data_IF_015211135888
#
_entry.id   IF_015211135888
#
_cell.length_a   1.000
_cell.length_b   1.000
_cell.length_c   1.000
_cell.angle_alpha   90.00
_cell.angle_beta   90.00
_cell.angle_gamma   90.00
#
_symmetry.space_group_name_H-M   'P 1'
#
loop_
_entity.id
_entity.type
_entity.pdbx_description
1 polymer ?
#
# COMPACT_ATOMS: atom_id res chain seq x y z
N UNK A 1 -99.33 -98.52 -54.64
CA UNK A 1 -99.58 -98.60 -55.91
C UNK A 1 -98.12 -98.27 -56.89
N UNK A 2 -97.62 -99.19 -57.29
CA UNK A 2 -96.67 -98.76 -58.81
C UNK A 2 -95.02 -97.68 -58.16
N UNK A 3 -94.81 -98.55 -58.75
CA UNK A 3 -93.26 -98.83 -59.77
C UNK A 3 -92.38 -97.32 -59.45
N UNK A 4 -91.15 -98.16 -59.62
CA UNK A 4 -89.71 -96.95 -60.54
C UNK A 4 -88.67 -97.18 -59.32
N UNK A 5 -87.81 -98.14 -60.18
CA UNK A 5 -86.28 -98.12 -60.18
C UNK A 5 -85.24 -97.28 -59.64
N UNK A 6 -84.18 -97.25 -59.16
CA UNK A 6 -83.05 -97.62 -60.08
C UNK A 6 -81.38 -97.77 -59.05
N UNK A 7 -80.84 -98.50 -58.94
CA UNK A 7 -79.70 -99.19 -58.57
C UNK A 7 -78.60 -98.39 -58.74
N UNK A 8 -77.91 -98.96 -57.55
CA UNK A 8 -75.97 -98.63 -57.76
C UNK A 8 -75.27 -97.67 -56.70
N UNK A 9 -74.36 -98.59 -56.25
CA UNK A 9 -73.46 -98.30 -56.24
C UNK A 9 -72.37 -97.27 -55.09
N UNK A 10 -72.18 -97.05 -53.52
CA UNK A 10 -71.01 -96.76 -53.00
C UNK A 10 -69.91 -96.05 -54.14
N UNK A 11 -69.27 -95.04 -52.71
CA UNK A 11 -68.24 -94.27 -53.10
C UNK A 11 -68.05 -93.25 -53.88
N UNK A 12 -67.12 -91.90 -53.40
CA UNK A 12 -66.16 -90.72 -54.03
C UNK A 12 -66.86 -90.17 -54.84
N UNK A 13 -67.26 -88.90 -54.57
CA UNK A 13 -65.80 -88.00 -55.07
C UNK A 13 -66.23 -86.52 -55.22
N UNK A 14 -65.72 -85.62 -55.24
CA UNK A 14 -64.79 -84.66 -55.54
C UNK A 14 -65.61 -83.78 -57.23
N UNK A 15 -66.50 -82.38 -57.01
CA UNK A 15 -66.28 -81.80 -57.81
C UNK A 15 -66.40 -80.39 -57.42
N UNK A 16 -67.13 -79.76 -55.82
CA UNK A 16 -67.24 -78.76 -55.29
C UNK A 16 -65.66 -78.23 -54.54
N UNK A 17 -64.62 -78.13 -55.01
CA UNK A 17 -63.47 -78.33 -53.71
C UNK A 17 -62.46 -77.66 -55.12
N UNK A 18 -62.52 -77.37 -56.35
CA UNK A 18 -61.16 -76.88 -56.88
C UNK A 18 -61.30 -75.57 -57.71
N UNK A 19 -62.48 -75.23 -57.32
CA UNK A 19 -62.73 -73.60 -58.03
C UNK A 19 -62.55 -72.73 -56.69
N UNK A 20 -62.61 -72.89 -55.71
CA UNK A 20 -62.04 -71.76 -54.36
C UNK A 20 -60.85 -72.03 -53.89
N UNK A 21 -59.90 -72.95 -54.51
CA UNK A 21 -58.72 -73.14 -54.24
C UNK A 21 -57.68 -72.63 -54.45
N UNK A 22 -57.58 -71.28 -55.55
CA UNK A 22 -56.74 -70.70 -56.48
C UNK A 22 -56.88 -69.33 -56.33
N UNK A 23 -57.59 -68.78 -55.57
CA UNK A 23 -57.77 -67.23 -54.64
C UNK A 23 -57.48 -67.60 -53.13
N UNK A 24 -57.51 -67.87 -52.75
CA UNK A 24 -56.58 -68.40 -51.36
C UNK A 24 -55.48 -68.07 -50.67
N UNK A 25 -54.39 -68.21 -51.75
CA UNK A 25 -53.14 -68.60 -51.56
C UNK A 25 -52.73 -67.34 -51.70
N UNK A 26 -52.51 -66.37 -52.55
CA UNK A 26 -51.84 -65.02 -52.67
C UNK A 26 -52.02 -63.91 -51.58
N UNK A 27 -53.46 -63.79 -51.33
CA UNK A 27 -54.20 -63.00 -49.97
C UNK A 27 -53.25 -62.77 -48.54
N UNK A 28 -52.80 -64.58 -48.19
CA UNK A 28 -52.32 -64.79 -46.69
C UNK A 28 -50.67 -64.49 -46.57
N UNK A 29 -50.07 -64.88 -47.43
CA UNK A 29 -48.43 -64.15 -47.16
C UNK A 29 -48.50 -62.61 -47.08
N UNK A 30 -48.86 -61.96 -48.08
CA UNK A 30 -48.70 -60.63 -47.44
C UNK A 30 -48.96 -59.67 -46.68
N UNK A 31 -50.77 -60.64 -46.10
CA UNK A 31 -51.27 -60.17 -44.58
C UNK A 31 -50.26 -60.96 -43.20
N UNK A 32 -49.70 -61.85 -43.46
CA UNK A 32 -49.11 -62.38 -42.73
C UNK A 32 -47.41 -61.71 -42.44
N UNK A 33 -47.07 -61.31 -43.65
CA UNK A 33 -45.38 -60.39 -43.44
C UNK A 33 -46.00 -59.21 -43.02
N UNK A 34 -46.86 -58.61 -43.39
CA UNK A 34 -47.51 -56.98 -43.14
C UNK A 34 -47.98 -57.23 -41.58
N UNK A 35 -48.36 -58.13 -40.89
CA UNK A 35 -48.77 -58.75 -39.35
C UNK A 35 -47.37 -58.66 -38.91
N UNK A 36 -45.73 -59.42 -39.41
CA UNK A 36 -44.78 -59.73 -38.78
C UNK A 36 -44.11 -58.56 -38.56
N UNK A 37 -43.84 -57.54 -39.97
CA UNK A 37 -43.31 -56.18 -40.29
C UNK A 37 -43.95 -55.35 -39.21
N UNK A 38 -45.31 -55.09 -38.85
CA UNK A 38 -45.67 -54.37 -37.95
C UNK A 38 -45.78 -54.82 -36.72
N UNK A 39 -45.47 -55.99 -35.91
CA UNK A 39 -44.74 -56.42 -34.81
C UNK A 39 -43.37 -55.88 -34.16
N UNK A 40 -42.65 -56.32 -35.63
CA UNK A 40 -41.01 -55.80 -35.42
C UNK A 40 -41.17 -54.08 -35.41
N UNK A 41 -41.52 -53.49 -35.93
CA UNK A 41 -41.43 -51.98 -36.37
C UNK A 41 -42.41 -51.45 -35.03
N UNK A 42 -42.94 -52.27 -34.04
CA UNK A 42 -43.83 -51.67 -32.49
C UNK A 42 -42.72 -51.81 -31.66
N UNK A 43 -41.85 -53.01 -32.16
CA UNK A 43 -41.07 -53.26 -30.62
C UNK A 43 -39.46 -52.80 -31.41
N UNK A 44 -39.50 -52.08 -31.74
CA UNK A 44 -38.31 -51.48 -32.47
C UNK A 44 -38.18 -49.36 -32.47
N UNK A 45 -39.80 -49.16 -31.73
CA UNK A 45 -40.34 -48.04 -31.76
C UNK A 45 -40.35 -47.94 -30.51
N UNK A 46 -40.97 -49.45 -29.41
CA UNK A 46 -40.74 -48.94 -28.15
C UNK A 46 -39.04 -48.99 -27.25
N UNK A 47 -38.27 -49.81 -28.59
CA UNK A 47 -36.98 -49.76 -27.96
C UNK A 47 -36.27 -48.13 -28.17
N UNK A 48 -36.49 -47.63 -29.25
CA UNK A 48 -35.89 -46.47 -29.89
C UNK A 48 -36.44 -45.44 -28.69
N UNK A 49 -37.81 -46.05 -28.08
CA UNK A 49 -38.58 -44.95 -26.94
C UNK A 49 -37.90 -44.91 -25.73
N UNK A 50 -37.73 -46.30 -25.30
CA UNK A 50 -37.07 -46.89 -24.79
C UNK A 50 -35.60 -45.97 -23.99
N UNK A 51 -34.76 -46.12 -25.32
CA UNK A 51 -33.37 -45.63 -25.52
C UNK A 51 -33.44 -44.30 -25.39
N UNK A 52 -34.15 -43.22 -26.00
CA UNK A 52 -34.61 -42.11 -25.86
C UNK A 52 -34.91 -41.84 -24.28
N UNK A 53 -35.79 -42.47 -23.75
CA UNK A 53 -36.36 -42.18 -22.34
C UNK A 53 -35.27 -42.09 -21.18
N UNK A 54 -34.35 -43.66 -21.45
CA UNK A 54 -33.26 -43.30 -21.01
C UNK A 54 -31.91 -42.48 -21.12
N UNK A 55 -32.38 -42.25 -22.03
CA UNK A 55 -31.08 -41.14 -22.72
C UNK A 55 -31.43 -39.64 -22.17
N UNK A 56 -32.85 -39.57 -22.02
CA UNK A 56 -33.21 -38.04 -21.38
C UNK A 56 -33.38 -38.24 -19.48
N UNK A 57 -33.61 -39.57 -19.51
CA UNK A 57 -33.59 -39.68 -18.08
C UNK A 57 -32.01 -39.98 -17.04
N UNK A 58 -31.40 -40.41 -17.74
CA UNK A 58 -29.55 -40.57 -17.47
C UNK A 58 -28.81 -39.33 -17.28
N UNK A 59 -29.34 -38.42 -17.38
CA UNK A 59 -28.51 -37.31 -16.53
C UNK A 59 -29.01 -36.68 -15.57
N UNK A 60 -30.77 -36.81 -14.79
CA UNK A 60 -31.64 -37.09 -14.14
C UNK A 60 -30.52 -37.78 -12.36
N UNK A 61 -29.88 -38.76 -12.94
CA UNK A 61 -29.30 -39.96 -12.46
C UNK A 61 -27.80 -39.48 -11.42
N UNK A 62 -27.35 -37.91 -12.08
CA UNK A 62 -26.21 -37.94 -11.46
C UNK A 62 -26.94 -37.16 -10.18
N UNK A 63 -26.90 -38.20 -9.34
CA UNK A 63 -26.56 -37.98 -7.67
C UNK A 63 -25.28 -36.95 -8.12
N UNK A 64 -25.26 -35.71 -7.38
CA UNK A 64 -24.23 -34.96 -6.85
C UNK A 64 -23.76 -36.24 -5.65
N UNK A 65 -22.43 -37.11 -6.33
CA UNK A 65 -22.13 -37.55 -5.07
C UNK A 65 -21.35 -35.88 -4.49
N UNK A 66 -21.93 -35.48 -3.37
CA UNK A 66 -21.19 -34.74 -2.57
C UNK A 66 -19.83 -35.70 -2.31
N UNK A 67 -18.56 -35.31 -2.77
CA UNK A 67 -17.18 -35.50 -2.18
C UNK A 67 -17.23 -35.70 -1.06
N UNK A 68 -17.35 -36.41 -0.45
CA UNK A 68 -17.21 -36.38 1.07
C UNK A 68 -15.80 -35.75 1.56
N UNK A 69 -14.67 -35.39 0.91
CA UNK A 69 -13.74 -34.59 0.91
C UNK A 69 -13.86 -33.50 1.76
N UNK A 70 -13.41 -33.16 3.22
CA UNK A 70 -13.50 -31.97 4.05
C UNK A 70 -13.54 -31.06 2.83
N UNK A 71 -14.05 -29.58 3.24
CA UNK A 71 -13.38 -28.07 2.27
C UNK A 71 -12.95 -27.39 3.36
N UNK A 72 -11.20 -27.19 3.02
CA UNK A 72 -10.28 -26.19 3.55
C UNK A 72 -9.99 -25.31 2.85
N UNK A 73 -10.14 -24.14 3.20
CA UNK A 73 -10.13 -23.02 3.06
C UNK A 73 -8.07 -22.39 3.49
N UNK A 74 -7.25 -22.56 2.58
CA UNK A 74 -6.08 -22.09 2.84
C UNK A 74 -5.89 -20.80 2.44
N UNK A 75 -5.28 -19.67 3.60
CA UNK A 75 -5.27 -18.54 3.70
C UNK A 75 -3.75 -18.02 3.90
N UNK A 76 -2.88 -17.44 2.84
CA UNK A 76 -1.47 -17.28 2.72
C UNK A 76 -1.36 -15.83 3.43
N UNK A 77 -0.19 -15.66 4.80
CA UNK A 77 0.14 -14.34 5.21
C UNK A 77 1.70 -14.42 4.55
N UNK A 78 2.04 -13.36 3.93
CA UNK A 78 3.44 -13.24 3.80
C UNK A 78 3.57 -11.96 3.73
N UNK A 79 4.81 -12.07 4.64
CA UNK A 79 5.22 -10.35 4.17
C UNK A 79 4.55 -9.52 5.86
N UNK A 80 4.51 -8.28 5.66
CA UNK A 80 4.29 -7.38 6.75
C UNK A 80 2.76 -7.31 7.37
N UNK A 81 2.38 -7.37 8.56
CA UNK A 81 0.80 -7.15 9.25
C UNK A 81 0.45 -5.80 9.18
N UNK A 82 -0.79 -5.66 8.26
CA UNK A 82 -1.27 -4.19 8.01
C UNK A 82 -2.34 -4.32 7.99
N UNK A 83 -3.22 -3.17 8.35
CA UNK A 83 -4.52 -2.90 8.39
C UNK A 83 -5.64 -3.62 6.96
N UNK A 84 -4.95 -3.53 5.94
CA UNK A 84 -5.51 -4.41 4.70
C UNK A 84 -5.55 -5.84 4.87
N UNK A 85 -3.57 -6.42 4.96
CA UNK A 85 -3.85 -7.66 5.55
C UNK A 85 -4.98 -7.90 6.55
N UNK A 86 -4.91 -7.09 7.75
CA UNK A 86 -6.12 -7.66 8.45
C UNK A 86 -7.47 -7.88 8.19
N UNK A 87 -7.82 -6.94 7.57
CA UNK A 87 -9.48 -6.89 6.66
C UNK A 87 -9.41 -8.10 5.96
N UNK A 88 -8.21 -8.36 4.75
CA UNK A 88 -8.18 -9.60 3.92
C UNK A 88 -8.21 -10.80 4.46
N UNK A 89 -7.40 -11.25 5.81
CA UNK A 89 -7.72 -12.23 6.70
C UNK A 89 -9.25 -12.44 7.52
N UNK A 90 -9.70 -11.14 8.15
CA UNK A 90 -11.16 -11.53 8.27
C UNK A 90 -11.91 -11.67 7.15
N UNK A 91 -11.86 -11.31 6.08
CA UNK A 91 -13.05 -11.28 5.07
C UNK A 91 -12.96 -12.73 4.75
N UNK A 92 -11.69 -13.64 4.56
CA UNK A 92 -11.49 -14.83 4.45
C UNK A 92 -12.18 -15.87 5.63
N UNK A 93 -11.84 -15.69 6.61
CA UNK A 93 -12.43 -16.06 7.55
C UNK A 93 -14.37 -15.93 7.83
N UNK A 94 -14.84 -15.06 7.03
CA UNK A 94 -16.13 -14.82 7.07
C UNK A 94 -16.74 -15.27 5.94
N UNK A 95 -15.88 -15.91 4.76
CA UNK A 95 -16.06 -16.49 3.59
C UNK A 95 -16.13 -17.81 3.84
N UNK A 96 -14.83 -18.34 4.43
CA UNK A 96 -15.09 -19.81 5.11
C UNK A 96 -16.06 -20.40 5.18
N UNK A 97 -16.53 -19.48 6.82
CA UNK A 97 -17.72 -19.61 7.78
C UNK A 97 -18.93 -20.05 6.71
N UNK A 98 -19.30 -18.59 5.91
CA UNK A 98 -20.28 -18.39 5.06
C UNK A 98 -20.70 -19.45 4.41
N UNK A 99 -19.43 -20.38 3.66
CA UNK A 99 -19.37 -21.26 2.10
C UNK A 99 -19.12 -22.98 3.39
N UNK A 100 -19.38 -23.10 4.22
CA UNK A 100 -19.28 -24.05 5.15
C UNK A 100 -17.92 -24.40 4.78
N UNK A 101 -16.97 -24.41 5.40
CA UNK A 101 -15.82 -24.43 4.93
C UNK A 101 -15.22 -26.03 6.60
N UNK A 102 -14.69 -27.20 6.28
CA UNK A 102 -14.71 -27.99 7.41
C UNK A 102 -13.43 -27.48 8.03
N UNK A 103 -12.87 -26.67 7.97
CA UNK A 103 -11.70 -25.63 8.64
C UNK A 103 -10.86 -24.85 7.97
N UNK A 104 -9.88 -23.74 8.23
CA UNK A 104 -9.17 -22.92 8.05
C UNK A 104 -7.37 -23.41 8.21
N UNK A 105 -6.78 -23.16 7.02
CA UNK A 105 -5.26 -23.32 7.09
C UNK A 105 -4.94 -21.88 7.26
N UNK A 106 -4.13 -21.05 7.88
CA UNK A 106 -3.66 -19.96 7.74
C UNK A 106 -2.03 -19.92 7.77
N UNK A 107 -1.30 -20.09 6.34
CA UNK A 107 0.13 -19.93 6.16
C UNK A 107 0.34 -18.77 6.83
N UNK A 108 1.60 -18.55 7.58
CA UNK A 108 2.16 -17.32 7.53
C UNK A 108 3.71 -17.59 7.86
N UNK A 109 4.22 -16.54 7.69
CA UNK A 109 5.38 -16.29 7.10
C UNK A 109 5.87 -14.36 7.29
N UNK A 110 6.15 -13.52 8.77
CA UNK A 110 6.40 -12.43 8.84
C UNK A 110 7.00 -12.02 9.93
N UNK A 111 7.79 -10.76 9.83
CA UNK A 111 8.50 -10.23 10.73
C UNK A 111 7.68 -9.56 11.69
N UNK A 112 6.03 -9.41 11.17
CA UNK A 112 5.43 -8.22 12.11
C UNK A 112 4.80 -7.34 11.97
N UNK A 113 4.38 -6.39 12.47
CA UNK A 113 3.68 -5.14 12.10
C UNK A 113 3.10 -4.03 13.17
N UNK A 114 1.81 -3.90 12.87
CA UNK A 114 0.85 -3.28 13.41
C UNK A 114 0.36 -3.88 14.58
N UNK A 115 0.78 -3.87 15.57
CA UNK A 115 0.04 -4.22 17.12
C UNK A 115 -1.65 -4.19 17.19
N UNK A 116 -2.03 -3.24 16.57
CA UNK A 116 -3.81 -2.78 16.72
C UNK A 116 -4.44 -3.69 15.35
N UNK A 117 -3.45 -4.25 14.29
CA UNK A 117 -3.47 -5.45 13.05
C UNK A 117 -3.61 -6.69 13.54
N UNK A 118 -2.57 -7.12 14.54
CA UNK A 118 -2.30 -8.40 15.01
C UNK A 118 -3.55 -8.60 15.71
N UNK A 119 -4.15 -8.06 16.93
CA UNK A 119 -5.34 -7.69 17.76
C UNK A 119 -6.55 -8.33 16.74
N UNK A 120 -6.92 -7.47 15.39
CA UNK A 120 -7.74 -7.79 14.90
C UNK A 120 -8.01 -8.60 14.36
N UNK A 121 -6.73 -9.59 13.56
CA UNK A 121 -6.75 -10.68 13.53
C UNK A 121 -6.83 -11.67 14.44
N UNK A 122 -6.51 -11.61 15.65
CA UNK A 122 -6.20 -12.42 16.42
C UNK A 122 -7.65 -12.77 16.77
N UNK A 123 -8.06 -11.53 16.83
CA UNK A 123 -10.08 -11.93 17.78
C UNK A 123 -10.71 -12.00 16.25
N UNK A 124 -10.40 -12.25 15.18
CA UNK A 124 -11.12 -12.69 13.94
C UNK A 124 -11.28 -14.40 14.22
N UNK A 125 -9.66 -14.75 14.75
CA UNK A 125 -9.69 -16.01 13.94
C UNK A 125 -10.34 -16.53 14.99
N UNK A 126 -9.85 -16.23 16.66
CA UNK A 126 -11.25 -16.12 17.75
C UNK A 126 -12.60 -16.47 17.73
N UNK A 127 -13.02 -15.95 17.03
CA UNK A 127 -14.50 -15.54 16.63
C UNK A 127 -14.89 -16.27 15.49
N UNK A 128 -14.26 -17.22 15.08
CA UNK A 128 -14.31 -18.12 13.66
C UNK A 128 -15.26 -19.18 14.39
N UNK A 129 -16.50 -19.79 13.67
CA UNK A 129 -17.58 -20.43 13.83
C UNK A 129 -16.53 -22.07 13.12
N UNK A 130 -15.55 -22.08 12.94
CA UNK A 130 -15.05 -23.21 12.20
C UNK A 130 -13.68 -23.72 12.79
N UNK A 131 -13.24 -24.65 12.81
CA UNK A 131 -11.71 -24.91 13.53
C UNK A 131 -10.19 -23.92 12.23
N UNK A 132 -9.62 -23.25 13.46
CA UNK A 132 -8.63 -22.65 12.42
C UNK A 132 -7.21 -22.93 13.23
N UNK A 133 -6.06 -23.92 11.93
CA UNK A 133 -4.88 -24.24 12.35
C UNK A 133 -4.17 -23.00 11.65
N UNK A 134 -3.06 -23.03 12.02
CA UNK A 134 -2.20 -21.98 11.66
C UNK A 134 -0.51 -23.17 11.03
N UNK A 135 -0.37 -23.01 9.79
CA UNK A 135 1.12 -23.24 9.84
C UNK A 135 2.20 -22.27 9.42
N UNK A 136 3.64 -22.38 10.38
CA UNK A 136 4.59 -21.40 10.15
C UNK A 136 5.55 -21.98 9.04
N UNK A 137 5.64 -21.60 8.21
CA UNK A 137 6.76 -22.84 7.21
C UNK A 137 8.22 -21.75 7.17
N UNK A 138 7.93 -20.64 7.68
CA UNK A 138 9.37 -19.94 7.63
C UNK A 138 9.71 -19.27 9.09
N UNK A 139 8.42 -18.22 9.64
CA UNK A 139 8.78 -17.44 11.01
C UNK A 139 7.44 -16.76 11.09
N UNK A 140 7.69 -16.76 12.63
CA UNK A 140 6.19 -15.92 12.45
C UNK A 140 6.41 -15.37 14.15
N UNK A 141 7.03 -14.07 13.77
CA UNK A 141 7.70 -13.09 14.60
C UNK A 141 7.00 -11.61 14.72
N UNK A 142 7.18 -11.28 16.13
CA UNK A 142 6.07 -10.16 16.43
C UNK A 142 4.57 -10.40 16.25
N UNK A 143 4.07 -9.35 15.67
CA UNK A 143 2.49 -9.46 15.85
C UNK A 143 2.21 -11.30 14.97
N UNK A 144 3.16 -11.76 14.17
CA UNK A 144 2.76 -13.29 13.90
C UNK A 144 2.37 -14.41 14.95
N UNK A 145 3.44 -14.00 15.85
CA UNK A 145 3.10 -15.23 17.47
C UNK A 145 1.94 -15.09 17.76
N UNK A 146 1.32 -13.82 17.67
CA UNK A 146 0.04 -13.06 18.80
C UNK A 146 -0.72 -14.01 17.53
N UNK A 147 -0.77 -13.45 16.17
CA UNK A 147 -2.13 -14.29 15.59
C UNK A 147 -1.81 -16.17 15.13
N UNK A 148 -0.43 -16.18 15.39
CA UNK A 148 -0.32 -18.06 15.50
C UNK A 148 -1.05 -18.66 16.82
N UNK A 149 -1.06 -17.49 17.98
CA UNK A 149 -1.15 -18.32 19.38
C UNK A 149 -2.34 -18.10 19.17
N UNK A 150 -3.60 -17.67 18.59
CA UNK A 150 -4.82 -17.48 18.30
C UNK A 150 -5.75 -19.02 18.08
N UNK A 151 -4.63 -19.40 17.11
CA UNK A 151 -5.47 -20.87 15.75
C UNK A 151 -5.54 -21.94 17.32
N UNK A 152 -6.44 -22.88 16.54
CA UNK A 152 -6.58 -23.60 17.53
C UNK A 152 -5.28 -24.80 17.40
N UNK A 153 -4.59 -24.84 16.22
CA UNK A 153 -3.99 -25.43 16.15
C UNK A 153 -2.71 -24.83 15.55
N UNK A 154 -1.43 -25.20 16.38
CA UNK A 154 0.06 -24.60 15.24
C UNK A 154 0.41 -25.98 14.93
N UNK A 155 1.19 -25.87 14.04
CA UNK A 155 2.06 -26.41 12.88
C UNK A 155 3.20 -25.94 12.40
N UNK A 156 4.73 -26.52 12.89
CA UNK A 156 5.50 -25.72 12.60
C UNK A 156 6.72 -26.23 11.08
N UNK A 157 6.91 -25.95 10.69
CA UNK A 157 7.94 -26.22 9.58
C UNK A 157 9.37 -26.47 10.15
N UNK A 158 10.14 -27.46 10.03
CA UNK A 158 11.34 -27.95 10.35
C UNK A 158 12.43 -26.48 10.58
N UNK A 159 13.25 -26.09 11.23
CA UNK A 159 14.04 -24.29 10.78
C UNK A 159 13.56 -23.37 10.97
N UNK A 160 11.51 -23.75 11.02
CA UNK A 160 11.11 -22.08 11.41
C UNK A 160 11.14 -21.68 13.15
N UNK A 161 10.75 -20.84 13.58
CA UNK A 161 10.63 -20.25 14.31
C UNK A 161 9.52 -18.78 14.76
N UNK A 162 9.11 -19.27 15.89
CA UNK A 162 7.64 -18.35 17.30
C UNK A 162 8.47 -17.65 18.04
N UNK A 163 8.23 -16.18 17.97
CA UNK A 163 8.40 -15.47 19.21
C UNK A 163 8.92 -14.33 19.29
N UNK A 164 9.93 -13.65 19.92
CA UNK A 164 10.33 -12.25 19.41
C UNK A 164 10.13 -10.95 19.50
N UNK A 165 8.64 -10.78 20.22
CA UNK A 165 7.35 -9.94 20.28
C UNK A 165 7.25 -8.53 21.26
N UNK A 166 8.70 -8.10 21.30
CA UNK A 166 8.96 -6.97 22.35
C UNK A 166 7.94 -5.54 21.08
N UNK A 167 7.14 -4.64 21.73
CA UNK A 167 6.44 -3.77 21.71
C UNK A 167 7.60 -2.61 20.79
N UNK A 168 7.14 -2.00 19.59
CA UNK A 168 8.42 -0.55 19.69
C UNK A 168 6.68 -0.04 19.62
N UNK A 169 6.85 1.43 20.50
CA UNK A 169 7.76 1.65 21.32
C UNK A 169 8.36 0.74 22.17
N UNK A 170 9.13 0.58 23.19
CA UNK A 170 9.73 -0.76 24.32
C UNK A 170 9.15 0.34 25.35
N UNK A 171 7.97 1.12 26.26
CA UNK A 171 8.22 1.40 27.55
C UNK A 171 7.28 0.36 28.28
N UNK A 172 7.14 0.54 29.64
CA UNK A 172 6.35 -0.15 30.57
C UNK A 172 4.99 -0.65 30.35
N UNK A 173 4.49 0.75 29.51
CA UNK A 173 3.19 0.53 29.15
C UNK A 173 2.65 -0.11 27.88
N UNK A 174 3.57 -0.22 26.92
CA UNK A 174 3.38 -0.87 25.61
C UNK A 174 3.80 -2.50 26.10
N UNK A 175 4.70 -2.49 26.69
CA UNK A 175 5.65 -4.13 27.26
C UNK A 175 4.04 -4.66 28.13
N UNK A 176 3.73 -4.01 29.11
CA UNK A 176 2.81 -4.95 29.87
C UNK A 176 1.06 -4.80 29.27
N UNK A 177 1.03 -4.43 28.35
CA UNK A 177 -0.56 -4.27 27.41
C UNK A 177 0.43 -5.38 26.32
N UNK A 178 1.10 -5.23 25.78
CA UNK A 178 0.95 -6.50 24.80
C UNK A 178 1.44 -8.04 25.14
N UNK A 179 2.12 -8.13 25.86
CA UNK A 179 2.51 -9.14 27.01
C UNK A 179 1.26 -9.87 28.01
N UNK A 180 0.38 -8.74 28.10
CA UNK A 180 -0.74 -9.11 28.38
C UNK A 180 -2.04 -9.73 27.17
N UNK A 181 -1.60 -8.97 26.21
CA UNK A 181 -2.68 -10.05 24.77
C UNK A 181 -1.89 -11.13 25.05
N UNK A 182 -0.98 -11.36 24.70
CA UNK A 182 -0.16 -13.17 24.59
C UNK A 182 -0.76 -14.11 25.73
N UNK A 183 -0.94 -13.25 26.73
CA UNK A 183 -1.15 -14.33 28.10
C UNK A 183 -2.51 -15.06 27.71
N UNK A 184 -2.93 -13.52 27.29
CA UNK A 184 -4.59 -13.94 27.93
C UNK A 184 -5.24 -14.26 26.16
N UNK A 185 -4.30 -14.41 25.32
CA UNK A 185 -4.66 -15.25 24.02
C UNK A 185 -4.41 -17.12 24.14
N UNK A 186 -3.18 -17.12 25.06
CA UNK A 186 -2.96 -18.39 25.20
C UNK A 186 -3.63 -19.34 26.22
N UNK A 187 -3.75 -18.67 27.13
CA UNK A 187 -5.06 -18.74 28.57
C UNK A 187 -6.47 -19.48 27.80
N UNK A 188 -6.90 -18.80 26.37
CA UNK A 188 -7.89 -19.31 25.34
C UNK A 188 -7.78 -20.03 24.81
N UNK A 189 -6.78 -20.53 24.38
CA UNK A 189 -6.28 -21.16 22.97
C UNK A 189 -5.14 -22.43 23.97
N UNK A 190 -5.36 -22.76 25.58
CA UNK A 190 -4.96 -23.16 25.97
C UNK A 190 -3.60 -23.99 25.87
N UNK A 191 -2.62 -22.80 25.43
CA UNK A 191 -1.56 -22.75 25.80
C UNK A 191 -0.63 -21.82 26.81
N UNK A 192 0.72 -22.50 27.09
CA UNK A 192 1.24 -22.13 28.12
C UNK A 192 1.46 -20.55 28.38
N UNK A 193 0.47 -19.36 29.15
CA UNK A 193 0.66 -18.25 28.95
C UNK A 193 1.59 -17.54 30.02
N UNK A 194 2.66 -18.21 30.58
CA UNK A 194 3.69 -17.55 30.50
C UNK A 194 5.10 -17.34 29.52
N UNK A 195 4.98 -18.58 28.80
CA UNK A 195 5.62 -18.97 27.47
C UNK A 195 5.69 -17.63 26.62
N UNK A 196 4.16 -17.18 26.29
CA UNK A 196 3.43 -16.31 25.64
C UNK A 196 3.95 -15.35 25.80
N UNK A 197 3.53 -15.00 27.27
CA UNK A 197 3.79 -13.45 27.98
C UNK A 197 5.57 -13.33 27.72
N UNK A 198 6.60 -14.39 27.82
CA UNK A 198 8.03 -14.01 27.43
C UNK A 198 8.40 -13.73 26.33
N UNK A 199 7.69 -14.14 25.22
CA UNK A 199 7.83 -14.04 23.90
C UNK A 199 8.09 -12.04 23.52
N UNK A 200 6.96 -11.20 24.61
CA UNK A 200 6.68 -10.17 24.49
C UNK A 200 7.47 -9.12 25.66
N UNK A 201 7.84 -9.88 26.28
CA UNK A 201 8.55 -8.90 27.90
C UNK A 201 9.45 -9.79 28.33
N UNK A 202 10.57 -9.28 27.87
CA UNK A 202 12.29 -9.68 28.86
C UNK A 202 11.90 -9.78 29.97
N UNK A 203 11.05 -9.04 30.76
CA UNK A 203 11.71 -9.40 32.35
C UNK A 203 11.14 -10.58 32.56
N UNK A 204 10.59 -11.40 31.85
CA UNK A 204 9.72 -12.63 32.56
C UNK A 204 11.25 -13.56 32.39
N UNK A 205 11.56 -14.66 33.20
CA UNK A 205 12.64 -15.54 33.35
C UNK A 205 11.38 -17.00 33.94
N UNK A 206 12.06 -17.75 32.75
CA UNK A 206 11.75 -19.31 32.65
C UNK A 206 12.75 -19.80 33.02
N UNK A 207 12.92 -20.90 34.22
CA UNK A 207 13.81 -21.54 34.48
C UNK A 207 13.71 -22.79 33.11
N UNK A 208 15.53 -22.77 32.46
CA UNK A 208 16.08 -23.76 31.45
C UNK A 208 15.57 -22.98 30.03
N UNK A 209 15.04 -22.45 29.92
CA UNK A 209 14.07 -21.79 28.63
C UNK A 209 14.48 -20.25 28.38
N UNK A 210 14.21 -19.28 29.30
CA UNK A 210 14.65 -17.64 28.68
C UNK A 210 15.39 -17.16 30.16
N UNK A 211 16.44 -16.44 30.23
CA UNK A 211 17.22 -16.27 31.02
C UNK A 211 16.32 -14.75 31.53
N UNK A 212 16.17 -13.97 32.44
CA UNK A 212 15.84 -12.41 32.49
C UNK A 212 16.93 -11.54 31.66
N UNK A 213 15.84 -11.06 31.04
CA UNK A 213 16.47 -9.73 29.86
C UNK A 213 16.61 -10.09 28.60
N UNK A 214 16.49 -11.52 28.38
CA UNK A 214 16.01 -12.16 26.80
C UNK A 214 14.71 -12.15 26.67
N UNK A 215 14.69 -12.08 25.28
CA UNK A 215 13.61 -12.26 24.85
C UNK A 215 12.75 -14.04 24.17
N UNK A 216 11.76 -14.50 24.53
CA UNK A 216 11.83 -15.82 24.13
C UNK A 216 11.41 -15.76 22.40
N UNK A 217 12.13 -16.71 21.81
CA UNK A 217 12.16 -17.05 20.42
C UNK A 217 12.21 -18.68 20.27
N UNK A 218 11.29 -19.35 19.98
CA UNK A 218 11.31 -20.98 19.60
C UNK A 218 11.57 -21.15 18.67
N UNK A 219 12.43 -22.35 18.31
CA UNK A 219 12.54 -23.13 16.97
C UNK A 219 11.13 -24.06 17.31
N UNK A 220 10.72 -24.47 15.88
CA UNK A 220 10.00 -25.89 15.94
C UNK A 220 10.21 -26.57 16.79
N UNK A 221 10.86 -27.14 16.62
CA UNK A 221 11.69 -28.52 17.80
C UNK A 221 11.33 -28.07 19.28
N UNK A 222 12.07 -26.76 19.81
CA UNK A 222 11.67 -26.12 21.33
C UNK A 222 10.36 -26.34 21.51
N UNK A 223 9.55 -25.39 20.35
CA UNK A 223 8.01 -25.14 20.60
C UNK A 223 7.42 -26.21 20.74
N UNK A 224 7.76 -27.27 19.75
CA UNK A 224 7.07 -28.51 20.08
C UNK A 224 7.50 -29.65 21.30
N UNK A 225 8.47 -29.58 21.51
CA UNK A 225 9.38 -30.30 22.65
C UNK A 225 8.33 -29.37 24.21
N UNK A 226 8.39 -28.46 24.07
CA UNK A 226 7.38 -27.94 25.32
C UNK A 226 6.02 -27.69 25.11
N UNK A 227 5.23 -28.19 24.05
CA UNK A 227 3.91 -28.92 23.87
C UNK A 227 2.95 -27.10 23.08
N UNK A 228 3.91 -26.64 22.89
CA UNK A 228 3.59 -24.92 22.31
C UNK A 228 3.46 -25.10 20.90
N UNK A 229 3.77 -25.76 20.46
CA UNK A 229 3.18 -26.03 19.05
C UNK A 229 2.79 -27.90 19.20
N UNK A 230 1.72 -27.49 18.04
CA UNK A 230 0.77 -29.27 18.18
C UNK A 230 1.84 -30.02 17.79
N UNK A 231 2.30 -30.13 16.37
CA UNK A 231 2.62 -30.63 15.31
C UNK A 231 4.22 -29.67 14.77
N UNK A 232 5.15 -31.06 14.05
CA UNK A 232 6.12 -30.38 13.31
C UNK A 232 5.44 -30.88 11.70
N UNK A 233 5.92 -30.45 10.73
CA UNK A 233 5.55 -30.49 9.18
C UNK A 233 6.32 -29.61 8.01
N UNK A 234 7.43 -30.90 7.39
CA UNK A 234 7.82 -30.11 6.27
C UNK A 234 7.28 -29.68 5.09
N UNK A 235 6.20 -29.20 5.00
CA UNK A 235 5.20 -28.72 3.72
C UNK A 235 3.54 -28.72 4.55
N UNK A 236 3.08 -27.89 3.92
CA UNK A 236 1.67 -27.69 3.76
C UNK A 236 0.67 -29.09 3.39
N UNK A 237 1.11 -29.81 2.70
CA UNK A 237 0.91 -31.40 2.41
C UNK A 237 0.63 -31.98 3.50
N UNK A 238 1.82 -32.24 4.16
CA UNK A 238 1.75 -32.67 5.28
C UNK A 238 1.47 -32.02 6.65
N UNK A 239 1.21 -31.09 6.51
CA UNK A 239 0.39 -30.18 8.05
C UNK A 239 -0.87 -30.36 7.72
N UNK A 240 -1.55 -30.74 6.15
CA UNK A 240 -2.97 -30.88 6.36
C UNK A 240 -3.14 -32.36 6.60
N UNK A 241 -1.93 -33.24 6.71
CA UNK A 241 -2.33 -34.71 6.75
C UNK A 241 -2.46 -34.54 8.03
N UNK A 242 -1.63 -33.60 8.68
CA UNK A 242 -2.04 -34.26 10.44
C UNK A 242 -3.33 -33.65 10.58
N UNK A 243 -3.72 -32.67 10.19
CA UNK A 243 -5.42 -32.25 10.50
C UNK A 243 -6.53 -33.70 9.96
N UNK A 244 -5.75 -34.46 9.19
CA UNK A 244 -6.98 -35.11 8.49
C UNK A 244 -7.89 -34.18 7.50
N UNK A 245 -6.95 -33.47 6.50
CA UNK A 245 -6.93 -32.97 5.53
C UNK A 245 -6.48 -33.76 4.43
N UNK A 246 -6.03 -34.12 4.07
CA UNK A 246 -4.82 -34.59 2.93
C UNK A 246 -5.95 -35.38 1.83
N UNK A 247 -6.97 -35.27 1.77
CA UNK A 247 -8.08 -35.29 0.56
C UNK A 247 -9.12 -34.30 0.94
N UNK A 248 -8.57 -33.22 1.70
CA UNK A 248 -9.57 -31.83 1.69
C UNK A 248 -10.07 -31.11 0.03
N UNK A 249 -10.74 -30.40 -0.40
CA UNK A 249 -10.69 -29.72 -1.23
C UNK A 249 -10.96 -28.46 -0.94
N UNK A 250 -9.26 -28.00 -1.34
CA UNK A 250 -8.58 -26.81 -0.77
C UNK A 250 -9.33 -25.69 -1.69
N UNK A 251 -9.28 -24.68 -1.00
CA UNK A 251 -9.69 -23.07 -2.27
C UNK A 251 -8.71 -22.20 -1.32
N UNK A 252 -7.72 -21.99 -2.13
CA UNK A 252 -6.40 -21.16 -1.63
C UNK A 252 -6.76 -19.83 -2.02
N UNK A 253 -7.15 -18.91 -1.21
CA UNK A 253 -7.26 -17.54 -0.90
C UNK A 253 -5.78 -16.58 -0.49
N UNK A 254 -5.36 -16.29 -1.73
CA UNK A 254 -4.04 -15.33 -1.93
C UNK A 254 -4.29 -13.85 -2.01
N UNK A 255 -3.21 -13.14 -0.88
CA UNK A 255 -3.69 -11.78 -1.08
C UNK A 255 -4.19 -10.90 -2.41
N UNK A 256 -4.74 -10.18 -2.68
CA UNK A 256 -5.09 -9.80 -3.98
C UNK A 256 -3.81 -8.91 -4.64
N UNK A 257 -3.84 -8.65 -6.63
CA UNK A 257 -2.62 -7.57 -6.81
C UNK A 257 -2.56 -6.71 -5.79
N UNK A 258 -3.87 -5.91 -5.51
CA UNK A 258 -3.94 -4.76 -4.80
C UNK A 258 -2.95 -4.93 -3.95
N UNK A 259 -2.50 -5.82 -2.78
CA UNK A 259 -1.81 -5.65 -1.38
C UNK A 259 -0.42 -6.01 -1.72
N UNK A 260 0.03 -6.72 -3.03
CA UNK A 260 1.65 -6.43 -3.91
C UNK A 260 1.43 -5.46 -3.97
N UNK A 261 1.24 -4.47 -4.75
CA UNK A 261 1.41 -3.51 -4.97
C UNK A 261 2.01 -2.10 -3.78
N UNK A 262 0.93 -2.44 -2.75
CA UNK A 262 0.65 -1.45 -1.66
C UNK A 262 2.00 -2.28 -0.96
N UNK A 263 1.94 -3.30 -0.83
CA UNK A 263 3.14 -4.12 -0.36
C UNK A 263 4.86 -3.20 -0.74
N UNK A 264 4.81 -3.21 -2.14
CA UNK A 264 6.02 -2.72 -3.16
C UNK A 264 5.75 -0.99 -2.49
N UNK A 265 4.93 -0.45 -2.65
CA UNK A 265 5.28 1.12 -2.25
C UNK A 265 5.03 1.41 -1.34
N UNK A 266 4.62 0.91 -0.27
CA UNK A 266 5.27 1.47 0.88
C UNK A 266 6.11 0.27 1.71
N UNK A 267 7.04 -0.38 1.06
CA UNK A 267 8.24 -0.68 1.73
C UNK A 267 9.05 0.50 1.63
N UNK A 268 10.03 0.61 3.05
CA UNK A 268 10.50 2.05 3.22
C UNK A 268 12.02 2.24 1.86
N UNK A 269 12.41 1.81 1.29
CA UNK A 269 13.34 1.74 -0.05
C UNK A 269 12.42 2.13 -1.04
N UNK A 270 11.21 2.34 -1.57
CA UNK A 270 10.27 2.67 -2.22
C UNK A 270 9.70 3.70 -1.90
N UNK A 271 9.33 3.70 -0.50
CA UNK A 271 8.59 5.27 -0.35
C UNK A 271 9.55 6.29 -0.21
N UNK A 272 11.10 5.84 0.02
CA UNK A 272 12.21 7.29 0.02
C UNK A 272 12.72 6.99 -1.19
N UNK A 273 12.89 6.36 -1.85
CA UNK A 273 12.87 6.80 -3.79
C UNK A 273 11.99 7.56 -4.11
N UNK A 274 10.66 6.97 -3.65
CA UNK A 274 9.12 8.04 -4.27
C UNK A 274 9.43 9.28 -3.66
N UNK A 275 9.45 9.96 -2.60
CA UNK A 275 9.38 11.01 -1.75
C UNK A 275 10.64 11.81 -2.35
N UNK A 276 11.67 11.34 -2.45
CA UNK A 276 12.95 11.41 -2.83
C UNK A 276 12.79 12.12 -4.34
N UNK A 277 12.16 11.13 -5.11
CA UNK A 277 12.43 11.72 -6.51
C UNK A 277 11.19 12.74 -6.60
N UNK A 278 9.92 13.00 -5.82
CA UNK A 278 8.73 13.62 -5.47
C UNK A 278 9.45 15.10 -5.11
N UNK A 279 9.92 15.01 -4.11
CA UNK A 279 10.94 16.53 -3.77
C UNK A 279 12.12 17.44 -4.57
N UNK A 280 12.59 16.10 -5.24
CA UNK A 280 13.12 16.84 -6.53
C UNK A 280 12.71 17.41 -7.51
N UNK A 281 11.90 16.35 -8.06
CA UNK A 281 10.72 16.90 -9.25
C UNK A 281 9.60 18.29 -8.83
N UNK A 282 9.24 18.38 -8.02
CA UNK A 282 9.09 19.84 -7.08
C UNK A 282 10.14 20.84 -7.13
N UNK A 283 10.93 20.85 -6.56
CA UNK A 283 11.84 21.87 -6.48
C UNK A 283 12.78 21.82 -8.34
N UNK A 284 12.79 20.88 -8.95
CA UNK A 284 13.28 20.93 -10.11
C UNK A 284 12.19 22.16 -10.73
N UNK A 285 11.29 21.64 -11.03
CA UNK A 285 10.30 22.65 -11.61
C UNK A 285 10.40 23.94 -11.29
N UNK A 286 10.69 24.73 -10.03
CA UNK A 286 10.86 25.73 -9.57
C UNK A 286 12.62 26.30 -10.45
N UNK A 287 13.20 25.77 -10.79
CA UNK A 287 14.69 26.09 -11.26
C UNK A 287 14.30 26.08 -13.00
N UNK A 288 13.46 25.19 -13.34
CA UNK A 288 13.37 25.11 -14.80
C UNK A 288 12.23 25.66 -15.51
N UNK A 289 12.67 27.18 -16.79
CA UNK A 289 11.89 27.64 -17.53
C UNK A 289 10.71 26.72 -18.38
N UNK A 290 9.57 26.90 -17.73
CA UNK A 290 8.55 25.86 -18.82
C UNK A 290 7.66 25.50 -17.73
N UNK A 291 6.39 24.61 -18.37
CA UNK A 291 5.84 23.03 -17.87
C UNK A 291 6.44 22.04 -17.94
N UNK A 292 6.85 21.66 -16.74
CA UNK A 292 5.68 19.97 -16.34
C UNK A 292 6.29 18.73 -16.31
N UNK A 293 7.66 18.71 -16.77
CA UNK A 293 7.99 17.59 -17.19
C UNK A 293 8.53 16.71 -15.91
N UNK A 294 9.04 17.65 -14.67
CA UNK A 294 9.92 17.67 -13.45
C UNK A 294 8.89 18.05 -12.49
N UNK A 295 7.97 18.71 -12.50
CA UNK A 295 6.85 18.75 -11.95
C UNK A 295 5.63 17.64 -12.22
N UNK A 296 5.62 17.20 -13.26
CA UNK A 296 4.51 15.75 -13.33
C UNK A 296 4.93 14.48 -12.64
N UNK A 297 6.09 14.30 -12.80
CA UNK A 297 7.20 12.75 -12.50
C UNK A 297 6.73 13.19 -10.85
N UNK A 298 7.22 14.38 -10.32
CA UNK A 298 7.31 14.93 -8.56
C UNK A 298 5.58 14.40 -8.09
N UNK A 299 4.22 15.05 -8.87
CA UNK A 299 3.48 14.44 -8.65
C UNK A 299 2.79 13.23 -8.43
N UNK A 300 3.32 12.39 -9.73
CA UNK A 300 3.04 11.30 -10.18
C UNK A 300 3.88 10.61 -8.69
N UNK A 301 5.32 10.91 -8.29
CA UNK A 301 5.68 9.91 -7.19
C UNK A 301 4.85 10.38 -5.62
N UNK A 302 4.53 11.59 -5.65
CA UNK A 302 3.72 11.63 -4.56
C UNK A 302 2.42 10.83 -4.46
N UNK A 303 1.82 11.23 -5.81
CA UNK A 303 0.43 10.29 -5.68
C UNK A 303 0.76 9.11 -5.60
N UNK A 304 1.51 8.08 -6.35
CA UNK A 304 2.06 6.59 -5.80
C UNK A 304 2.58 6.22 -4.02
N UNK A 305 3.14 7.45 -3.43
CA UNK A 305 3.49 7.16 -1.77
C UNK A 305 2.36 7.32 -1.86
N UNK A 306 0.84 8.21 -1.72
CA UNK A 306 0.23 8.56 -0.83
C UNK A 306 -0.95 7.10 -1.40
N UNK A 307 -0.88 6.73 -2.89
CA UNK A 307 -1.84 5.29 -2.99
C UNK A 307 -1.27 4.08 -2.74
N UNK A 308 0.02 3.96 -2.19
CA UNK A 308 0.44 2.91 -1.71
C UNK A 308 -0.22 2.89 -0.18
N UNK A 309 0.37 3.75 0.12
CA UNK A 309 0.09 3.87 2.52
C UNK A 309 -1.84 3.69 2.20
N UNK A 310 -2.86 4.29 1.05
CA UNK A 310 -4.14 4.22 1.37
C UNK A 310 -4.59 2.25 0.83
N UNK A 311 -3.75 2.06 0.10
CA UNK A 311 -3.82 0.51 -0.33
C UNK A 311 -3.64 -0.28 0.56
N UNK A 312 -2.70 0.44 1.41
CA UNK A 312 -2.22 -0.49 2.48
C UNK A 312 -2.99 -0.11 3.70
N UNK A 313 -3.54 0.56 3.77
CA UNK A 313 -4.73 0.79 4.94
C UNK A 313 -4.30 1.83 6.21
N UNK A 314 -2.95 2.34 5.94
CA UNK A 314 -2.29 2.62 6.57
C UNK A 314 -2.59 4.76 6.60
N UNK A 315 -2.61 4.92 5.42
CA UNK A 315 -3.09 6.30 4.73
C UNK A 315 -4.82 6.83 4.80
N UNK A 316 -4.90 7.99 4.88
CA UNK A 316 -6.87 8.18 5.01
C UNK A 316 -6.88 9.84 4.23
N UNK A 317 -7.75 10.04 4.07
CA UNK A 317 -8.25 11.05 3.04
C UNK A 317 -7.59 12.24 3.71
N UNK A 318 -7.47 12.30 4.97
CA UNK A 318 -7.15 13.76 5.50
C UNK A 318 -5.72 13.91 5.38
N UNK A 319 -4.52 13.22 5.44
CA UNK A 319 -3.53 13.43 5.10
C UNK A 319 -3.00 13.95 3.44
N UNK A 320 -3.45 13.15 2.67
CA UNK A 320 -3.79 13.62 1.62
C UNK A 320 -4.34 15.30 1.15
N UNK A 321 -5.44 15.45 2.00
CA UNK A 321 -5.92 16.91 1.89
C UNK A 321 -5.05 17.92 2.80
N UNK A 322 -3.99 17.26 3.46
CA UNK A 322 -3.35 18.44 4.57
C UNK A 322 -1.92 18.36 3.36
N UNK A 323 -1.68 17.43 3.08
CA UNK A 323 -0.28 17.51 2.28
C UNK A 323 -0.52 18.72 0.91
N UNK A 324 -1.98 18.75 -0.11
CA UNK A 324 -2.34 19.36 -0.66
C UNK A 324 -2.04 21.23 -0.43
N UNK A 325 -3.38 21.00 0.77
CA UNK A 325 -3.19 22.53 1.22
C UNK A 325 -2.15 22.46 1.48
N UNK A 326 -0.83 22.02 2.27
CA UNK A 326 0.25 22.43 1.97
C UNK A 326 0.87 22.95 0.86
N UNK A 327 0.72 22.64 -0.08
CA UNK A 327 1.33 22.93 -1.61
C UNK A 327 0.45 23.97 -2.10
N UNK A 328 -0.69 24.15 -1.55
CA UNK A 328 -1.65 25.42 -2.30
C UNK A 328 -1.09 26.46 -1.19
N UNK A 329 -1.13 26.09 0.23
CA UNK A 329 -0.17 27.71 1.08
C UNK A 329 0.83 28.34 0.42
N UNK A 330 2.24 27.17 -0.69
CA UNK A 330 3.37 27.31 -0.46
C UNK A 330 2.84 28.01 -1.41
N UNK A 331 1.89 27.78 -2.51
CA UNK A 331 1.77 28.34 -3.85
C UNK A 331 1.32 29.83 -3.59
N UNK A 332 0.71 30.01 -2.38
CA UNK A 332 0.08 31.58 -2.38
C UNK A 332 1.21 32.29 -1.96
N UNK A 333 1.97 31.97 -1.07
CA UNK A 333 3.38 32.40 -0.46
C UNK A 333 3.82 33.46 -1.82
N UNK A 334 4.40 32.20 -2.45
CA UNK A 334 5.18 32.34 -4.04
C UNK A 334 4.52 33.87 -4.82
N UNK A 335 3.04 33.45 -4.80
CA UNK A 335 2.32 34.49 -5.94
C UNK A 335 2.03 36.12 -5.08
N UNK A 336 1.77 36.03 -3.47
CA UNK A 336 1.78 36.92 -2.63
C UNK A 336 2.57 36.72 -1.61
N UNK A 337 4.27 37.48 -2.09
CA UNK A 337 5.10 37.65 -0.72
C UNK A 337 4.57 38.03 0.71
N UNK A 338 4.31 37.31 1.72
CA UNK A 338 3.80 38.04 2.63
C UNK A 338 5.27 38.03 4.15
N UNK A 339 4.71 37.73 5.04
CA UNK A 339 5.41 37.84 6.29
C UNK A 339 6.30 36.28 6.53
N UNK A 340 5.89 35.78 5.25
CA UNK A 340 6.12 34.14 5.06
C UNK A 340 5.17 32.96 6.36
N UNK A 341 4.07 33.84 6.58
CA UNK A 341 2.92 32.91 7.41
C UNK A 341 2.27 31.14 6.39
N UNK A 342 2.15 31.70 5.50
CA UNK A 342 1.76 31.00 4.77
C UNK A 342 2.83 30.08 3.96
N UNK A 343 3.88 30.12 3.85
CA UNK A 343 5.12 29.51 3.75
C UNK A 343 5.13 28.51 4.34
N UNK A 344 5.36 29.02 5.94
CA UNK A 344 5.73 27.84 7.10
C UNK A 344 4.74 27.15 7.56
N UNK A 345 3.26 27.94 7.28
CA UNK A 345 2.50 26.96 8.00
C UNK A 345 1.89 25.65 6.22
N UNK A 346 2.58 26.19 4.71
CA UNK A 346 2.62 25.17 4.10
C UNK A 346 3.91 23.92 4.11
N UNK A 347 4.81 24.59 4.64
CA UNK A 347 5.90 23.76 4.60
C UNK A 347 5.51 22.36 5.86
N UNK A 348 4.73 23.03 7.13
CA UNK A 348 4.56 21.96 8.37
C UNK A 348 3.67 21.23 7.57
N UNK A 349 2.30 21.78 6.99
CA UNK A 349 0.81 21.07 6.36
C UNK A 349 1.73 19.87 5.29
N UNK A 350 2.58 20.13 4.56
CA UNK A 350 3.19 19.19 3.28
C UNK A 350 3.90 17.92 4.61
N UNK A 351 4.45 18.44 5.23
CA UNK A 351 5.31 17.10 6.60
C UNK A 351 4.47 16.80 7.34
N UNK A 352 3.47 16.97 7.59
CA UNK A 352 2.72 16.26 8.35
C UNK A 352 1.88 15.35 7.49
N UNK A 353 1.14 15.73 6.43
CA UNK A 353 0.39 15.01 5.53
C UNK A 353 1.76 13.89 5.09
N UNK A 354 2.87 14.28 4.60
CA UNK A 354 3.91 13.26 4.10
C UNK A 354 3.91 11.84 5.76
N UNK A 355 4.10 12.78 6.45
CA UNK A 355 4.47 11.30 7.78
C UNK A 355 3.25 10.48 8.41
N UNK A 356 1.91 11.22 8.28
CA UNK A 356 0.84 10.38 8.73
C UNK A 356 0.21 9.81 7.12
N UNK A 357 0.74 9.53 6.29
CA UNK A 357 0.72 8.63 5.44
C UNK A 357 2.17 7.53 5.12
N UNK A 358 2.62 7.34 5.96
CA UNK A 358 3.56 6.37 6.40
C UNK A 358 3.26 5.14 7.34
N UNK A 359 3.64 4.12 7.39
CA UNK A 359 3.24 3.16 8.15
C UNK A 359 3.51 3.32 9.58
N UNK A 360 4.74 4.31 9.92
CA UNK A 360 4.79 4.64 10.93
C UNK A 360 4.89 5.74 11.02
N UNK A 361 5.01 6.69 12.72
CA UNK A 361 5.63 8.00 12.41
C UNK A 361 6.93 8.00 12.26
N UNK A 362 8.01 6.78 12.92
CA UNK A 362 9.14 6.66 12.75
C UNK A 362 10.04 6.59 11.25
N UNK A 363 8.83 5.72 10.82
CA UNK A 363 9.47 5.75 8.62
C UNK A 363 9.26 6.77 8.48
N UNK A 364 8.12 7.53 8.13
CA UNK A 364 7.24 8.85 7.53
C UNK A 364 8.77 9.91 7.85
N UNK A 365 9.16 10.04 9.32
CA UNK A 365 10.44 10.88 9.90
C UNK A 365 11.34 10.26 8.91
N UNK A 366 11.64 9.38 9.32
CA UNK A 366 12.55 8.76 8.39
C UNK A 366 13.02 9.25 7.05
N UNK A 367 11.78 9.20 6.29
CA UNK A 367 11.85 8.85 4.86
C UNK A 367 11.68 10.40 4.18
N UNK A 368 11.15 11.38 4.75
CA UNK A 368 10.78 12.71 5.06
C UNK A 368 12.37 13.35 5.28
N UNK A 369 13.56 12.56 6.51
CA UNK A 369 14.69 13.27 6.18
C UNK A 369 15.41 12.80 5.28
N UNK A 370 15.83 11.86 5.02
CA UNK A 370 16.52 11.77 3.99
C UNK A 370 15.86 12.49 2.16
N UNK A 371 14.36 12.73 2.17
CA UNK A 371 13.83 13.62 1.09
C UNK A 371 14.37 15.39 1.25
N UNK A 372 14.37 15.63 2.54
CA UNK A 372 14.89 17.04 3.25
C UNK A 372 16.80 16.97 2.95
N UNK A 373 17.56 15.81 2.96
CA UNK A 373 18.89 16.34 2.99
C UNK A 373 19.37 16.17 1.51
N UNK A 374 18.32 15.24 0.94
CA UNK A 374 18.57 15.37 -1.11
C UNK A 374 17.96 16.93 -1.34
N UNK A 375 16.99 17.14 -1.29
CA UNK A 375 16.75 18.53 -1.24
C UNK A 375 17.93 19.32 -1.17
N UNK A 376 18.26 19.89 0.10
CA UNK A 376 19.12 20.73 0.18
C UNK A 376 20.49 20.50 -0.47
N UNK A 377 20.84 19.27 -0.97
CA UNK A 377 21.60 18.75 -1.75
C UNK A 377 21.82 19.14 -3.66
N UNK A 378 20.53 18.92 -3.80
CA UNK A 378 19.70 19.28 -4.89
C UNK A 378 19.81 21.13 -5.65
N UNK A 379 19.11 21.69 -4.34
CA UNK A 379 18.92 23.26 -4.74
C UNK A 379 20.25 23.74 -5.03
N UNK A 380 21.52 23.83 -4.47
CA UNK A 380 22.91 24.19 -4.68
C UNK A 380 23.19 23.99 -6.23
N UNK A 381 23.19 22.79 -6.84
CA UNK A 381 23.05 21.93 -8.44
C UNK A 381 22.16 22.75 -8.60
N UNK A 382 20.98 22.78 -8.90
CA UNK A 382 20.13 23.24 -9.79
C UNK A 382 20.50 24.60 -9.75
N UNK A 383 20.87 25.47 -8.75
CA UNK A 383 20.88 26.68 -8.59
C UNK A 383 22.28 26.83 -9.83
N UNK A 384 23.20 26.41 -9.34
CA UNK A 384 24.37 26.51 -10.59
C UNK A 384 24.31 25.88 -12.00
N UNK A 385 23.08 25.45 -12.19
CA UNK A 385 22.88 25.12 -13.59
C UNK A 385 21.63 25.81 -14.14
N UNK A 386 20.83 25.98 -13.33
CA UNK A 386 19.74 26.77 -13.79
C UNK A 386 19.24 27.93 -13.28
N UNK A 387 20.40 28.91 -12.24
CA UNK A 387 20.27 29.97 -11.69
C UNK A 387 20.08 31.32 -12.10
N UNK A 388 20.55 30.98 -13.68
CA UNK A 388 21.12 32.45 -14.66
C UNK A 388 19.18 32.66 -15.50
N UNK A 389 18.45 32.39 -15.16
CA UNK A 389 17.16 31.87 -15.74
C UNK A 389 16.44 33.51 -15.49
N UNK A 390 15.43 34.23 -16.54
CA UNK A 390 14.64 35.56 -15.46
C UNK A 390 14.01 35.29 -15.18
N UNK A 391 13.06 34.15 -14.44
CA UNK A 391 12.67 34.58 -13.54
C UNK A 391 13.13 34.23 -12.13
N UNK A 392 13.70 33.60 -12.04
CA UNK A 392 14.91 33.31 -11.03
C UNK A 392 15.56 35.00 -10.12
N UNK A 393 16.00 35.78 -11.49
CA UNK A 393 16.39 37.23 -11.15
C UNK A 393 15.45 38.30 -10.57
N UNK A 394 13.92 37.32 -10.22
CA UNK A 394 13.03 38.09 -9.70
C UNK A 394 12.83 37.70 -8.41
N UNK A 395 12.96 35.93 -7.97
CA UNK A 395 13.05 35.93 -6.94
C UNK A 395 14.25 36.27 -5.50
N UNK A 396 15.41 36.25 -6.47
CA UNK A 396 16.89 36.51 -5.65
C UNK A 396 16.50 38.31 -6.15
N UNK A 397 16.28 39.19 -4.73
CA UNK A 397 17.11 40.25 -4.92
C UNK A 397 18.39 40.47 -5.59
N UNK A 398 19.27 40.40 -6.64
CA UNK A 398 20.14 40.78 -7.53
C UNK A 398 20.95 42.23 -6.72
N UNK A 399 20.59 42.72 -5.79
CA UNK A 399 20.53 43.75 -5.29
C UNK A 399 21.24 43.60 -3.59
N UNK A 400 21.93 42.86 -3.38
CA UNK A 400 22.86 42.67 -2.26
C UNK A 400 23.54 44.09 -2.44
N UNK A 401 23.39 45.55 -2.15
CA UNK A 401 24.21 46.51 -2.08
C UNK A 401 25.23 46.19 -1.52
N UNK A 402 26.43 45.12 -2.36
CA UNK A 402 27.31 45.42 -2.03
C UNK A 402 28.44 46.53 -2.38
N UNK A 403 28.99 46.98 -0.83
CA UNK A 403 29.59 48.53 -0.72
C UNK A 403 31.03 48.93 -1.96
N UNK A 404 31.17 47.51 -2.75
CA UNK A 404 32.09 47.26 -4.47
C UNK A 404 31.29 47.55 -5.26
N UNK A 405 30.00 48.12 -5.04
CA UNK A 405 29.82 48.33 -6.76
C UNK A 405 29.29 49.88 -6.31
N UNK A 406 29.67 50.66 -5.55
CA UNK A 406 30.28 52.24 -5.78
C UNK A 406 28.60 53.11 -5.92
N UNK A 407 27.65 52.99 -4.95
CA UNK A 407 26.33 53.32 -4.60
C UNK A 407 26.75 54.53 -4.14
N UNK A 408 27.66 55.42 -4.58
CA UNK A 408 27.26 57.03 -3.60
C UNK A 408 26.02 57.82 -4.02
N UNK A 409 25.38 57.61 -3.20
CA UNK A 409 24.19 58.35 -3.17
C UNK A 409 23.71 59.78 -3.59
N UNK A 410 24.69 60.54 -4.37
CA UNK A 410 24.87 62.10 -4.64
C UNK A 410 25.80 61.97 -5.77
N UNK A 411 25.42 62.85 -6.87
CA UNK A 411 25.36 62.99 -8.28
C UNK A 411 27.05 63.48 -7.99
N UNK A 412 27.94 63.03 -8.36
CA UNK A 412 29.32 63.35 -8.35
C UNK A 412 29.53 64.88 -9.11
N UNK A 413 29.11 65.85 -8.30
CA UNK A 413 29.62 67.37 -8.72
C UNK A 413 31.18 67.37 -8.49
N UNK A 414 31.94 66.51 -9.24
CA UNK A 414 33.45 67.13 -9.51
C UNK A 414 33.67 68.38 -10.17
N UNK A 415 32.41 69.26 -10.52
CA UNK A 415 32.69 70.48 -10.91
C UNK A 415 32.77 71.52 -9.39
N UNK A 416 32.78 71.10 -8.24
CA UNK A 416 33.13 71.90 -7.14
C UNK A 416 34.64 71.65 -6.58
N UNK A 417 35.39 71.14 -7.34
CA UNK A 417 37.06 71.06 -6.84
C UNK A 417 37.77 71.95 -7.40
N UNK A 418 38.43 73.12 -6.53
CA UNK A 418 39.67 74.40 -7.11
C UNK A 418 38.10 75.42 -6.61
N UNK A 419 36.38 75.22 -6.90
CA UNK A 419 35.98 76.81 -6.64
C UNK A 419 36.06 77.32 -5.15
N UNK A 420 36.02 78.82 -5.22
CA UNK A 420 35.90 79.56 -4.19
C UNK A 420 34.56 80.01 -3.75
N UNK A 421 34.45 80.27 -2.24
CA UNK A 421 33.48 80.59 -1.89
C UNK A 421 33.56 81.03 -0.62
N UNK A 422 32.28 81.17 0.27
CA UNK A 422 32.26 81.87 1.78
C UNK A 422 31.71 81.07 2.79
N UNK A 423 32.16 80.96 3.54
CA UNK A 423 31.77 80.55 5.10
C UNK A 423 30.57 80.99 5.46
N UNK A 424 29.41 80.36 5.41
CA UNK A 424 27.98 80.22 5.82
C UNK A 424 28.27 80.06 7.42
N UNK A 425 29.07 79.15 8.32
CA UNK A 425 28.78 79.38 9.47
C UNK A 425 30.18 78.50 10.08
N UNK A 426 30.41 78.68 10.99
CA UNK A 426 31.84 78.62 11.52
C UNK A 426 32.22 77.03 11.17
N UNK A 427 33.22 76.86 11.01
CA UNK A 427 33.46 75.46 10.59
C UNK A 427 34.51 75.00 11.75
N UNK A 428 33.93 74.00 12.36
CA UNK A 428 34.84 73.49 13.48
C UNK A 428 34.65 71.82 13.90
N UNK A 429 35.24 70.83 13.01
CA UNK A 429 35.51 71.00 11.88
C UNK A 429 34.60 71.12 10.83
N UNK A 430 33.90 70.79 10.80
CA UNK A 430 32.59 70.90 10.21
C UNK A 430 31.45 71.84 10.20
N UNK A 431 30.76 72.43 9.17
CA UNK A 431 30.45 73.25 9.14
C UNK A 431 29.44 73.64 7.41
N UNK A 432 29.39 74.89 7.10
CA UNK A 432 28.43 74.98 5.39
C UNK A 432 29.24 76.01 5.14
N UNK A 433 29.42 76.40 3.73
CA UNK A 433 30.14 77.02 2.84
C UNK A 433 28.85 77.44 1.48
N UNK A 434 29.13 79.04 1.19
CA UNK A 434 28.40 79.12 -0.05
C UNK A 434 29.31 78.71 -1.29
N UNK A 435 29.20 78.17 -2.36
CA UNK A 435 29.71 78.22 -3.31
C UNK A 435 28.78 78.37 -4.66
N UNK A 436 29.27 79.64 -5.19
CA UNK A 436 28.27 79.75 -6.60
C UNK A 436 26.95 80.06 -6.22
N UNK A 437 26.28 80.71 -5.05
CA UNK A 437 25.55 80.45 -4.58
C UNK A 437 24.42 79.70 -4.15
N UNK A 438 24.60 78.37 -3.69
CA UNK A 438 24.79 76.82 -3.75
C UNK A 438 25.58 76.64 -1.97
N UNK A 439 24.40 76.47 -0.84
CA UNK A 439 25.15 75.76 0.00
C UNK A 439 25.44 74.76 0.03
N UNK A 440 26.32 74.27 0.35
CA UNK A 440 27.47 72.88 0.29
C UNK A 440 27.92 72.95 1.83
N UNK A 441 27.81 71.18 2.71
CA UNK A 441 28.59 71.04 3.67
C UNK A 441 29.71 70.78 3.79
N UNK A 442 30.78 71.55 4.49
CA UNK A 442 32.20 71.97 4.26
C UNK A 442 33.26 71.62 5.08
N UNK A 443 33.48 71.11 5.48
CA UNK A 443 35.00 70.28 6.53
C UNK A 443 36.17 71.12 5.91
N UNK A 444 36.60 72.07 7.48
CA UNK A 444 37.65 72.83 7.34
C UNK A 444 39.14 71.68 6.99
N UNK A 445 40.17 72.33 6.15
CA UNK A 445 41.13 71.70 6.72
C UNK A 445 42.02 72.62 7.74
N UNK A 446 42.84 72.20 8.25
CA UNK A 446 43.59 72.61 9.67
C UNK A 446 42.54 73.21 10.74
N UNK A 447 42.63 74.41 10.42
CA UNK A 447 42.54 75.33 11.18
C UNK A 447 40.85 75.85 11.57
N UNK A 448 40.15 76.80 12.38
CA UNK A 448 39.05 77.12 12.46
C UNK A 448 38.59 77.85 11.77
N UNK A 449 37.68 77.96 10.68
CA UNK A 449 37.24 79.37 9.98
C UNK A 449 35.68 79.76 9.74
N UNK A 450 36.10 81.04 10.25
CA UNK A 450 34.67 81.91 10.76
C UNK A 450 34.04 82.32 9.32
N UNK A 451 32.63 82.50 10.11
CA UNK A 451 31.59 82.72 8.79
C UNK A 451 31.90 84.19 8.22
N UNK A 452 31.83 84.21 7.01
CA UNK A 452 32.24 85.61 5.96
C UNK A 452 33.73 84.96 5.60
N UNK A 453 34.51 84.50 5.78
CA UNK A 453 35.87 83.68 5.07
C UNK A 453 35.56 83.34 3.80
N UNK A 454 36.78 83.94 3.00
CA UNK A 454 36.38 83.11 1.36
C UNK A 454 37.39 81.96 1.63
N UNK A 455 37.13 80.70 1.30
CA UNK A 455 37.51 79.36 1.02
C UNK A 455 37.57 79.24 -0.34
N UNK A 456 38.46 77.82 0.00
CA UNK A 456 38.33 77.06 -1.37
C UNK A 456 38.39 75.65 -1.31
N UNK A 457 37.93 74.54 -1.94
CA UNK A 457 37.76 73.69 -2.55
C UNK A 457 38.97 72.83 -2.41
N UNK A 458 39.96 72.30 -1.69
CA UNK A 458 40.89 71.51 -2.12
C UNK A 458 40.71 69.90 -2.13
N UNK A 459 39.79 69.23 -1.37
CA UNK A 459 39.34 67.98 -2.09
C UNK A 459 38.32 67.55 -1.55
N UNK A 460 37.12 66.50 -2.31
CA UNK A 460 35.84 65.90 -1.99
C UNK A 460 35.90 65.12 -0.91
N UNK A 461 35.04 64.55 0.01
CA UNK A 461 35.34 63.70 0.74
C UNK A 461 33.45 63.03 1.58
N UNK A 462 33.45 62.19 0.85
CA UNK A 462 31.57 61.75 0.15
C UNK A 462 30.78 62.97 -0.05
N UNK A 463 29.39 63.34 0.82
CA UNK A 463 28.91 64.24 -0.05
C UNK A 463 29.58 65.53 0.50
N UNK A 464 30.15 65.95 1.10
CA UNK A 464 31.05 67.02 2.04
C UNK A 464 32.52 67.56 0.98
N UNK A 465 32.51 68.84 0.95
CA UNK A 465 33.86 69.55 0.68
C UNK A 465 35.14 69.44 1.15
N UNK A 466 36.03 69.66 1.33
CA UNK A 466 37.04 70.10 2.01
C UNK A 466 37.85 71.47 1.55
N UNK A 467 37.57 72.58 2.67
CA UNK A 467 37.84 73.82 2.36
C UNK A 467 39.05 74.30 3.38
N UNK A 468 39.71 75.09 2.57
CA UNK A 468 40.97 75.67 3.28
C UNK A 468 40.68 77.28 3.19
N UNK A 469 40.96 78.51 3.68
CA UNK A 469 41.07 79.72 3.77
C UNK A 469 41.73 80.29 2.59
N UNK A 470 41.21 81.12 1.43
CA UNK A 470 41.59 81.70 0.79
C UNK A 470 42.55 82.84 1.37
N UNK A 471 43.89 83.00 1.36
CA UNK A 471 44.89 84.03 1.55
C UNK A 471 44.59 85.06 1.04
#
# INVERSE_FOLDING_TARGET
MNIGCMNINDECNAGIFVLLMLESSCINQNLMEMIIMTNRRKHRICALLAIVLFAVLAPVLQVSGQDGSPKVTVVVIDGEITPAMASFLGNAIDAANRDGADGILIEISTLGGQVASAIEMRDAIIASDIPVAVYIGDRAISAGALISIAADTIIMAPGSHIGAAEPIPNDAKSVAYVSGEFRTTAEKTGRDPELAAAMADAAIEIEGIVDAGEILDLTAQEANDLGFADYIAGSRSEALQLLGWQNASVTEVEPDFKYRIAHFLTSYEVAAILLLIGMIGLIAELFIPGFGAAGILGIICFALYFAGGFLAGHTEWWSILIFVAGIILISIEIIVPGFGFFGIAGIIALFVGIVFAAPTAGQGIGVLLIAIVAALIAIPIFFKIFGRTKFMRRLVLNNAETGDQGFTSVETKSDLLGKTGVALTVLRPAGSVSLDGIRVDAVADGEFINPGTQVKVIRMVGSSVVVTTLQ
#
